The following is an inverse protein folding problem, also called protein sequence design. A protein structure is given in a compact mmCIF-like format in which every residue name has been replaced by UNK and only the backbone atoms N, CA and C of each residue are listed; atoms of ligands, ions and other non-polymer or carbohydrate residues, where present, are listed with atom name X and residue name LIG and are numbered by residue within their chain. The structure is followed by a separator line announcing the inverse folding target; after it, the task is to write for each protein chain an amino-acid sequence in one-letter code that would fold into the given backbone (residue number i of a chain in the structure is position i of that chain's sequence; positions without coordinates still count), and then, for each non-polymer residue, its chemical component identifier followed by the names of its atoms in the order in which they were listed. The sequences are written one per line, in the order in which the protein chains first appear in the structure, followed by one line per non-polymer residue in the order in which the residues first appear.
data_IF_558897811355
#
_entry.id   IF_558897811355
#
_cell.length_a   1.000
_cell.length_b   1.000
_cell.length_c   1.000
_cell.angle_alpha   90.00
_cell.angle_beta   90.00
_cell.angle_gamma   90.00
#
_symmetry.space_group_name_H-M   'P 1'
#
loop_
_entity.id
_entity.type
_entity.pdbx_description
1 polymer ?
#
# COMPACT_ATOMS: atom_id res chain seq x y z
N UNK A 1 -1.93 15.76 6.49
CA UNK A 1 -2.68 14.97 5.56
C UNK A 1 -4.09 14.06 5.33
N UNK A 2 -5.20 14.60 5.07
CA UNK A 2 -6.24 12.87 4.87
C UNK A 2 -5.65 11.90 4.12
N UNK A 3 -5.94 10.90 4.80
CA UNK A 3 -5.72 9.13 4.08
C UNK A 3 -6.49 9.26 3.29
N UNK A 4 -7.68 9.83 2.89
CA UNK A 4 -8.38 9.85 1.93
C UNK A 4 -7.62 9.80 0.42
N UNK A 5 -6.99 10.76 0.51
CA UNK A 5 -5.90 11.68 -0.77
C UNK A 5 -4.74 10.54 -0.85
N UNK A 6 -4.53 9.58 -0.27
CA UNK A 6 -3.14 9.17 -0.35
C UNK A 6 -3.13 8.46 -1.96
N UNK A 7 -2.22 8.68 -2.40
CA UNK A 7 -2.40 7.91 -4.17
C UNK A 7 -1.36 6.12 -3.81
N UNK A 8 -2.00 5.77 -4.94
CA UNK A 8 -1.15 3.97 -4.79
C UNK A 8 0.29 4.14 -4.91
N UNK A 9 0.72 4.92 -5.72
CA UNK A 9 2.32 5.37 -5.98
C UNK A 9 2.77 5.41 -4.62
N UNK A 10 2.35 6.61 -3.44
CA UNK A 10 2.84 6.59 -2.86
C UNK A 10 3.05 5.47 -1.66
N UNK A 11 1.71 4.64 -1.75
CA UNK A 11 1.44 3.76 -0.53
C UNK A 11 2.59 2.04 -0.75
N UNK A 12 2.67 2.31 -2.71
CA UNK A 12 4.30 1.31 -2.74
C UNK A 12 5.28 2.08 -2.03
N UNK A 13 5.56 2.95 -2.46
CA UNK A 13 6.52 3.83 -1.86
C UNK A 13 7.05 3.69 -0.54
N UNK A 14 5.87 3.75 0.15
CA UNK A 14 6.09 3.37 1.78
C UNK A 14 6.89 2.16 2.19
N UNK A 15 5.60 1.00 1.46
CA UNK A 15 5.86 -0.36 1.85
C UNK A 15 7.31 -0.51 1.29
N UNK A 16 7.90 0.06 0.69
CA UNK A 16 9.19 -0.30 -0.38
C UNK A 16 9.75 0.08 0.75
N UNK A 17 9.40 1.38 1.43
CA UNK A 17 10.47 1.75 2.30
C UNK A 17 10.97 0.86 3.64
N UNK A 18 9.71 0.19 3.91
CA UNK A 18 9.10 -0.33 5.14
C UNK A 18 10.44 -1.81 4.80
N UNK A 19 10.82 -2.26 3.91
CA UNK A 19 11.25 -3.79 3.24
C UNK A 19 10.17 -4.29 2.32
N UNK A 20 9.00 -3.87 2.05
CA UNK A 20 8.32 -4.90 0.93
C UNK A 20 9.01 -5.01 -0.40
N UNK A 21 8.95 -5.90 -1.14
CA UNK A 21 8.94 -6.40 -2.60
C UNK A 21 8.06 -6.40 -3.24
N UNK A 22 8.80 -5.93 -4.52
CA UNK A 22 7.33 -6.43 -5.68
C UNK A 22 7.80 -7.36 -6.11
N UNK A 23 6.95 -8.13 -5.95
CA UNK A 23 6.85 -9.80 -6.34
C UNK A 23 6.14 -10.05 -7.54
N UNK A 24 5.23 -9.12 -7.74
CA UNK A 24 3.93 -9.32 -9.35
C UNK A 24 3.16 -7.97 -9.19
N UNK A 25 3.47 -7.77 -10.81
CA UNK A 25 3.07 -6.48 -11.14
C UNK A 25 1.52 -7.04 -12.25
N UNK A 26 0.69 -6.85 -12.55
CA UNK A 26 -0.65 -6.88 -13.10
C UNK A 26 -0.87 -5.32 -13.88
N UNK A 27 -1.57 -5.39 -14.69
CA UNK A 27 -2.05 -3.70 -15.53
C UNK A 27 -2.93 -3.39 -14.20
N UNK A 28 -3.55 -3.84 -12.99
CA UNK A 28 -4.29 -3.29 -12.11
C UNK A 28 -3.71 -3.47 -10.74
N UNK A 29 -3.12 -4.57 -10.27
CA UNK A 29 -2.73 -4.44 -8.45
C UNK A 29 -1.25 -5.22 -8.60
N UNK A 30 -0.52 -4.08 -8.13
CA UNK A 30 0.84 -5.03 -7.19
C UNK A 30 0.84 -5.89 -5.97
N UNK A 31 1.75 -7.05 -6.09
CA UNK A 31 2.01 -7.43 -5.00
C UNK A 31 3.28 -7.30 -4.83
N UNK A 32 2.69 -7.21 -3.15
CA UNK A 32 4.19 -6.80 -2.12
C UNK A 32 4.17 -8.15 -1.27
N UNK A 33 5.37 -8.60 -0.66
CA UNK A 33 6.41 -9.30 -0.20
C UNK A 33 6.92 -8.78 0.90
N UNK A 34 7.05 -9.10 2.40
CA UNK A 34 8.34 -8.81 3.21
C UNK A 34 7.88 -9.82 4.32
N UNK A 35 8.44 -10.84 4.60
CA UNK A 35 8.73 -11.81 5.70
C UNK A 35 7.31 -12.45 5.83
N UNK A 36 6.81 -12.88 5.18
CA UNK A 36 5.46 -13.37 4.55
C UNK A 36 3.95 -12.93 4.75
N UNK A 37 4.32 -11.58 5.01
CA UNK A 37 3.18 -10.53 4.73
C UNK A 37 2.98 -10.63 3.23
N UNK A 38 1.53 -10.40 3.06
CA UNK A 38 1.55 -10.43 1.15
C UNK A 38 0.50 -9.23 1.66
N UNK A 39 0.92 -7.77 0.45
CA UNK A 39 0.14 -6.89 0.32
C UNK A 39 -0.65 -6.70 -1.22
N UNK A 40 -1.39 -6.76 -1.30
CA UNK A 40 -1.99 -6.10 -2.76
C UNK A 40 -2.58 -4.46 -2.32
N UNK A 41 -1.90 -3.90 -3.48
CA UNK A 41 -2.05 -2.62 -3.96
C UNK A 41 -3.23 -2.50 -5.19
N UNK A 42 -3.91 -2.06 -5.65
CA UNK A 42 -4.65 -2.04 -6.57
C UNK A 42 -3.82 -0.17 -7.35
N UNK A 43 -3.61 -0.26 -8.02
CA UNK A 43 -2.88 0.38 -9.09
C UNK A 43 -4.35 1.38 -10.19
N UNK A 44 -5.24 0.89 -10.38
CA UNK A 44 -6.16 1.43 -11.42
C UNK A 44 -6.96 2.62 -10.83
N UNK A 45 -6.47 2.78 -9.69
CA UNK A 45 -7.25 3.90 -9.32
C UNK A 45 -6.24 4.70 -8.76
N UNK A 46 -6.13 6.10 -9.04
CA UNK A 46 -5.00 6.98 -8.59
C UNK A 46 -5.04 6.94 -6.93
N UNK A 47 -6.27 6.72 -6.71
CA UNK A 47 -6.19 6.96 -5.21
C UNK A 47 -6.38 6.06 -4.49
N UNK A 48 -5.87 5.93 -3.17
CA UNK A 48 -6.36 4.44 -2.52
C UNK A 48 -7.98 5.18 -1.92
N UNK A 49 -8.74 4.13 -1.74
CA UNK A 49 -10.02 4.58 -1.15
C UNK A 49 -9.79 4.06 0.47
N UNK A 50 -9.78 4.96 1.69
CA UNK A 50 -9.84 4.55 2.89
C UNK A 50 -10.13 2.95 3.17
N UNK A 51 -11.36 2.14 2.75
CA UNK A 51 -11.23 1.28 3.45
C UNK A 51 -10.25 0.06 2.44
N UNK A 52 -9.91 0.34 1.63
CA UNK A 52 -8.60 -0.32 0.78
C UNK A 52 -7.54 0.12 1.74
N UNK A 53 -6.87 1.01 2.08
CA UNK A 53 -6.09 1.32 2.96
C UNK A 53 -5.98 0.97 4.52
N UNK A 54 -7.00 0.78 4.72
CA UNK A 54 -7.37 0.19 5.89
C UNK A 54 -6.49 -1.13 6.15
N UNK A 55 -7.30 -2.27 4.97
CA UNK A 55 -7.19 -3.56 4.58
C UNK A 55 -5.47 -3.60 4.22
N UNK A 56 -4.63 -2.65 3.79
CA UNK A 56 -3.54 -2.44 3.09
C UNK A 56 -2.48 -2.31 4.80
N UNK A 57 -2.96 -1.28 5.60
CA UNK A 57 -2.12 -1.08 6.88
C UNK A 57 -2.20 -2.85 7.65
N UNK A 58 -3.61 -3.37 7.81
CA UNK A 58 -3.31 -4.62 8.67
C UNK A 58 -2.76 -5.73 7.75
N UNK A 59 -2.58 -5.75 6.62
CA UNK A 59 -1.27 -6.88 5.72
C UNK A 59 -0.44 -6.72 5.99
N UNK A 60 0.17 -5.40 5.76
CA UNK A 60 1.28 -4.08 6.20
C UNK A 60 1.52 -5.09 7.58
N UNK A 61 0.83 -4.34 8.01
CA UNK A 61 1.60 -4.38 9.72
C UNK A 61 1.61 -2.69 9.79
N UNK A 62 1.69 -2.06 8.92
CA UNK A 62 2.47 -0.15 9.00
C UNK A 62 1.19 0.59 9.02
N UNK A 63 1.23 1.04 9.35
CA UNK A 63 0.15 2.34 10.30
C UNK A 63 0.81 3.76 9.42
N UNK A 64 0.14 3.65 8.12
CA UNK A 64 -0.13 5.25 7.21
C UNK A 64 -0.68 6.18 7.60
N UNK A 65 -0.71 6.48 9.08
CA UNK A 65 -1.36 7.64 9.08
C UNK A 65 -0.34 8.32 10.28
N UNK A 66 0.46 7.32 10.60
CA UNK A 66 1.69 7.89 11.18
C UNK A 66 3.30 8.31 10.35
N UNK A 67 2.85 7.48 9.37
CA UNK A 67 4.05 7.94 7.97
C UNK A 67 3.32 9.55 7.29
N UNK A 68 2.65 9.25 6.99
CA UNK A 68 1.95 10.75 6.22
C UNK A 68 1.91 11.79 7.15
N UNK A 69 0.92 11.75 8.30
CA UNK A 69 0.89 12.30 9.29
C UNK A 69 2.02 13.57 9.35
#
# INVERSE_FOLDING_TARGET
MKLSNIKSKEVVRILQKQGFEIKRQSGTHIIMRNNGKIVVVPIHKQIIPIETLKTIEKQSGINFREIIS
#
